data_IF_888552689215
#
_entry.id   IF_888552689215
#
_cell.length_a   1.000
_cell.length_b   1.000
_cell.length_c   1.000
_cell.angle_alpha   90.00
_cell.angle_beta   90.00
_cell.angle_gamma   90.00
#
_symmetry.space_group_name_H-M   'P 1'
#
loop_
_entity.id
_entity.type
_entity.pdbx_description
1 polymer ?
#
# COMPACT_ATOMS: atom_id res chain seq x y z
N UNK A 1 -32.15 29.86 -25.16
CA UNK A 1 -31.95 28.43 -24.83
C UNK A 1 -30.84 27.84 -23.81
N UNK A 2 -30.29 28.01 -23.13
CA UNK A 2 -29.25 27.72 -21.77
C UNK A 2 -29.10 26.43 -22.27
N UNK A 3 -27.84 25.63 -23.04
CA UNK A 3 -27.48 24.33 -22.85
C UNK A 3 -26.43 24.36 -22.12
N UNK A 4 -26.60 23.71 -20.82
CA UNK A 4 -25.35 23.46 -20.40
C UNK A 4 -25.36 22.27 -20.40
N UNK A 5 -23.80 21.70 -20.89
CA UNK A 5 -23.36 20.79 -21.03
C UNK A 5 -22.21 20.55 -19.51
N UNK A 6 -23.28 19.93 -19.07
CA UNK A 6 -22.57 18.49 -18.04
C UNK A 6 -21.53 17.91 -18.46
N UNK A 7 -20.34 18.33 -18.41
CA UNK A 7 -19.42 17.61 -18.74
C UNK A 7 -19.00 16.88 -17.35
N UNK A 8 -20.02 16.01 -16.92
CA UNK A 8 -20.10 14.74 -16.31
C UNK A 8 -19.45 13.85 -17.12
N UNK A 9 -18.17 13.63 -17.38
CA UNK A 9 -17.60 12.39 -17.36
C UNK A 9 -16.47 12.22 -16.44
N UNK A 10 -16.11 11.34 -15.62
CA UNK A 10 -14.82 10.42 -14.76
C UNK A 10 -14.29 11.58 -14.07
N UNK A 11 -14.88 11.45 -12.71
CA UNK A 11 -14.58 9.97 -12.02
C UNK A 11 -15.66 9.45 -11.23
N UNK A 12 -16.12 8.48 -11.45
CA UNK A 12 -17.07 7.91 -10.41
C UNK A 12 -16.26 7.54 -9.06
N UNK A 13 -16.42 7.46 -7.99
CA UNK A 13 -15.60 7.56 -6.35
C UNK A 13 -14.16 6.49 -6.69
N UNK A 14 -13.41 7.21 -6.80
CA UNK A 14 -12.19 6.65 -6.81
C UNK A 14 -11.79 5.33 -5.29
N UNK A 15 -11.29 4.04 -5.56
CA UNK A 15 -11.08 3.40 -4.51
C UNK A 15 -9.84 3.14 -4.28
N UNK A 16 -9.09 3.53 -2.89
CA UNK A 16 -7.85 3.40 -2.62
C UNK A 16 -7.76 2.31 -1.40
N UNK A 17 -7.09 1.40 -2.12
CA UNK A 17 -6.53 0.14 -0.86
C UNK A 17 -5.40 1.09 -0.30
N UNK A 18 -5.27 1.21 1.16
CA UNK A 18 -4.10 1.43 1.94
C UNK A 18 -3.53 0.19 2.85
N UNK A 19 -2.95 0.00 2.96
CA UNK A 19 -2.13 -0.88 3.53
C UNK A 19 -1.07 -1.05 4.62
N UNK A 20 -0.81 -1.23 5.75
CA UNK A 20 0.45 -1.14 6.72
C UNK A 20 0.42 -2.49 7.25
N UNK A 21 1.62 -2.04 8.26
CA UNK A 21 2.35 -3.90 8.83
C UNK A 21 2.30 -3.87 10.30
N UNK A 22 1.84 -4.77 10.90
CA UNK A 22 2.02 -5.14 12.11
C UNK A 22 3.26 -4.96 12.48
N UNK A 23 3.16 -4.76 13.49
CA UNK A 23 4.73 -4.75 15.02
C UNK A 23 5.38 -5.79 14.48
N UNK A 24 7.01 -6.11 14.01
CA UNK A 24 7.84 -6.91 14.20
C UNK A 24 9.42 -6.89 14.62
N UNK A 25 9.90 -7.45 14.85
CA UNK A 25 11.25 -7.41 15.46
C UNK A 25 11.45 -6.96 16.64
N UNK A 26 12.17 -5.93 17.04
CA UNK A 26 12.00 -4.83 18.34
C UNK A 26 11.19 -3.84 18.04
N UNK A 27 10.16 -3.33 17.14
CA UNK A 27 9.11 -2.15 16.89
C UNK A 27 7.99 -2.86 17.31
N UNK A 28 7.78 -2.52 18.57
CA UNK A 28 6.30 -2.45 19.06
C UNK A 28 5.41 -2.11 18.88
N UNK A 29 5.41 -0.61 17.97
CA UNK A 29 4.67 -0.19 17.37
C UNK A 29 5.25 0.46 15.97
N UNK A 30 4.30 -0.34 15.30
CA UNK A 30 4.55 0.32 13.91
C UNK A 30 3.76 1.40 12.79
N UNK A 31 4.50 2.56 12.73
CA UNK A 31 3.98 3.76 12.45
C UNK A 31 2.93 3.31 11.23
N UNK A 32 3.30 2.61 10.38
CA UNK A 32 2.62 2.21 9.06
C UNK A 32 0.89 1.06 9.88
N UNK A 33 0.78 0.96 10.52
CA UNK A 33 -0.03 0.31 11.14
C UNK A 33 -1.48 1.30 11.75
N UNK A 34 -0.60 2.11 12.91
CA UNK A 34 -1.24 3.89 13.62
C UNK A 34 -2.02 4.80 12.63
N UNK A 35 -1.15 4.86 10.84
CA UNK A 35 -1.56 5.36 9.89
C UNK A 35 -3.13 4.78 9.78
N UNK A 36 -2.71 3.12 8.64
CA UNK A 36 -3.75 2.90 8.38
C UNK A 36 -5.42 2.63 9.24
N UNK A 37 -4.88 2.33 10.75
CA UNK A 37 -6.32 2.47 11.99
C UNK A 37 -6.38 3.83 12.37
N UNK A 38 -5.67 4.73 11.96
CA UNK A 38 -6.49 6.16 11.89
C UNK A 38 -6.98 6.25 10.64
N UNK A 39 -6.83 5.97 9.54
CA UNK A 39 -7.61 6.09 8.30
C UNK A 39 -9.02 5.32 8.49
N UNK A 40 -8.67 4.27 8.97
CA UNK A 40 -9.85 3.10 8.93
C UNK A 40 -11.21 4.11 10.10
N UNK A 41 -10.50 4.77 10.90
CA UNK A 41 -12.19 5.99 11.51
C UNK A 41 -12.12 7.16 11.09
N UNK A 42 -10.89 7.55 10.14
CA UNK A 42 -11.07 8.84 9.94
C UNK A 42 -11.91 9.03 8.05
N UNK A 43 -13.30 8.68 8.48
CA UNK A 43 -13.84 8.45 7.21
C UNK A 43 -13.71 10.09 6.46
N UNK A 44 -13.32 9.97 5.03
CA UNK A 44 -13.38 10.81 4.94
C UNK A 44 -14.50 11.46 4.21
N UNK A 45 -14.76 13.06 4.58
CA UNK A 45 -16.03 13.31 4.18
C UNK A 45 -16.70 12.90 2.92
N UNK A 46 -17.76 12.13 2.90
CA UNK A 46 -17.87 11.60 1.17
C UNK A 46 -18.35 12.65 0.37
N UNK A 47 -18.55 13.73 0.34
CA UNK A 47 -19.15 14.97 -0.11
C UNK A 47 -17.96 15.51 -0.98
N UNK A 48 -16.72 15.80 -0.54
CA UNK A 48 -15.30 16.47 -1.17
C UNK A 48 -14.69 16.21 -2.12
N UNK A 49 -14.24 14.81 -2.20
CA UNK A 49 -13.14 14.33 -2.76
C UNK A 49 -13.76 13.36 -3.55
N UNK A 50 -14.65 12.22 -3.96
CA UNK A 50 -14.82 11.36 -4.73
C UNK A 50 -13.88 10.17 -4.17
N UNK A 51 -13.24 10.27 -3.12
CA UNK A 51 -12.32 8.62 -2.88
C UNK A 51 -12.28 8.22 -1.50
N UNK A 52 -12.75 6.93 -1.79
CA UNK A 52 -13.26 6.18 -0.72
C UNK A 52 -11.80 5.14 -0.29
N UNK A 53 -11.33 5.44 0.72
CA UNK A 53 -9.94 4.67 1.25
C UNK A 53 -10.59 3.50 2.03
N UNK A 54 -10.10 2.29 1.80
CA UNK A 54 -10.58 1.16 2.35
C UNK A 54 -8.60 0.78 2.97
N UNK A 55 -8.83 0.51 4.28
CA UNK A 55 -7.60 0.28 5.19
C UNK A 55 -7.22 -1.39 5.43
N UNK A 56 -5.95 -1.86 5.50
CA UNK A 56 -5.50 -3.54 5.45
C UNK A 56 -4.27 -2.84 6.12
N UNK A 57 -4.40 -3.95 7.85
CA UNK A 57 -2.91 -4.15 8.20
C UNK A 57 -2.73 -5.65 7.88
N UNK A 58 -1.51 -5.82 6.96
CA UNK A 58 -0.61 -7.30 6.98
C UNK A 58 0.00 -7.13 8.03
N UNK A 59 0.20 -8.82 8.16
CA UNK A 59 1.08 -9.78 8.77
C UNK A 59 2.48 -9.58 8.62
N UNK A 60 3.51 -9.67 9.35
CA UNK A 60 5.19 -9.31 8.86
C UNK A 60 5.43 -10.64 8.63
N UNK A 61 4.82 -11.19 7.37
CA UNK A 61 4.70 -12.94 6.62
C UNK A 61 4.91 -12.59 5.73
N UNK A 62 5.34 -13.72 5.07
CA UNK A 62 4.64 -14.29 3.45
C UNK A 62 2.93 -14.43 3.13
N UNK A 63 2.57 -14.34 4.08
CA UNK A 63 1.42 -14.44 4.13
C UNK A 63 0.26 -13.22 3.46
N UNK A 64 1.50 -11.82 3.72
CA UNK A 64 0.87 -10.80 3.56
C UNK A 64 0.50 -10.05 2.03
N UNK A 65 1.36 -10.84 0.78
CA UNK A 65 1.01 -10.84 -0.53
C UNK A 65 -0.54 -11.37 -0.76
N UNK A 66 -1.11 -12.35 0.28
CA UNK A 66 -2.67 -13.12 0.03
C UNK A 66 -3.46 -12.11 0.75
N UNK A 67 -3.09 -11.49 1.44
CA UNK A 67 -4.30 -10.82 2.22
C UNK A 67 -4.66 -9.79 1.35
N UNK A 68 -3.26 -8.91 0.49
CA UNK A 68 -3.91 -8.31 -0.57
C UNK A 68 -4.62 -8.42 -1.68
N UNK A 69 -4.04 -10.06 -2.28
CA UNK A 69 -4.78 -11.12 -3.26
C UNK A 69 -6.36 -10.73 -2.82
N UNK A 70 -6.57 -11.20 -1.83
CA UNK A 70 -8.11 -11.85 -1.53
C UNK A 70 -8.58 -10.64 -1.34
N UNK A 71 -8.31 -9.54 -1.05
CA UNK A 71 -8.92 -8.05 -1.53
C UNK A 71 -9.17 -7.70 -2.87
N UNK A 72 -8.06 -7.50 -3.39
CA UNK A 72 -8.22 -7.35 -5.09
C UNK A 72 -8.96 -8.21 -5.56
N UNK A 73 -9.65 -9.74 -5.43
CA UNK A 73 -10.23 -10.54 -6.07
C UNK A 73 -11.94 -10.04 -5.24
N UNK A 74 -12.34 -9.37 -4.06
CA UNK A 74 -13.38 -9.06 -3.47
C UNK A 74 -13.89 -7.66 -4.25
N UNK A 75 -12.83 -6.63 -4.61
CA UNK A 75 -13.52 -5.22 -4.84
C UNK A 75 -12.30 -4.90 -6.08
N UNK A 76 -12.39 -4.25 -6.69
CA UNK A 76 -12.03 -3.03 -7.71
C UNK A 76 -11.35 -1.87 -6.75
N UNK A 77 -10.01 -1.75 -7.36
CA UNK A 77 -9.42 -0.35 -6.65
C UNK A 77 -9.01 -0.08 -7.61
N UNK A 78 -9.29 1.52 -7.66
CA UNK A 78 -8.02 2.23 -8.73
C UNK A 78 -6.29 2.30 -8.67
N UNK A 79 -6.30 2.84 -7.21
CA UNK A 79 -4.95 2.25 -6.66
C UNK A 79 -4.85 1.49 -5.20
N UNK A 80 -3.60 1.25 -4.95
CA UNK A 80 -2.94 0.36 -3.64
C UNK A 80 -1.67 1.06 -3.46
N UNK A 81 -1.98 1.56 -1.83
CA UNK A 81 -0.69 2.78 -1.22
C UNK A 81 -0.36 1.67 -0.39
N UNK A 82 0.72 1.00 -0.30
CA UNK A 82 1.72 0.48 0.50
C UNK A 82 2.25 1.02 1.71
N UNK A 83 2.36 1.22 2.83
CA UNK A 83 2.88 1.70 4.01
C UNK A 83 4.16 0.60 4.78
N UNK A 84 4.88 1.18 4.76
CA UNK A 84 6.31 0.20 6.05
C UNK A 84 6.93 1.39 6.55
N UNK A 85 7.65 0.75 8.11
CA UNK A 85 8.75 1.69 8.39
C UNK A 85 10.08 1.34 8.10
N UNK A 86 10.37 2.49 8.26
CA UNK A 86 12.18 2.69 7.88
C UNK A 86 12.75 3.48 9.04
N UNK A 87 13.29 2.41 10.30
CA UNK A 87 13.64 3.27 11.31
C UNK A 87 14.79 3.80 10.98
N UNK A 88 15.67 4.26 10.45
CA UNK A 88 16.58 4.71 10.15
C UNK A 88 16.23 6.17 9.38
N UNK A 89 15.30 6.33 8.25
CA UNK A 89 14.72 7.74 7.49
C UNK A 89 13.81 8.46 8.39
N UNK A 90 14.08 9.84 8.54
CA UNK A 90 13.53 11.13 9.19
C UNK A 90 12.49 11.56 8.42
N UNK A 91 12.31 10.97 6.82
CA UNK A 91 11.91 12.07 6.09
C UNK A 91 10.71 10.52 5.06
N UNK A 92 9.37 10.94 4.99
CA UNK A 92 8.75 9.84 3.98
C UNK A 92 8.94 9.92 2.71
N UNK A 93 10.08 8.15 2.23
CA UNK A 93 10.16 8.06 0.80
C UNK A 93 9.54 6.98 0.14
N UNK A 94 9.41 8.01 -0.97
CA UNK A 94 8.65 6.49 -2.13
C UNK A 94 9.83 5.56 -2.37
N UNK A 95 9.01 4.37 -2.65
CA UNK A 95 9.98 3.64 -3.23
C UNK A 95 9.55 3.61 -4.91
N UNK A 96 10.43 3.40 -5.39
CA UNK A 96 10.17 3.78 -7.31
C UNK A 96 10.67 2.12 -7.95
N UNK A 97 11.14 1.15 -7.03
CA UNK A 97 11.00 0.01 -7.85
C UNK A 97 11.26 -0.95 -6.81
N UNK A 98 10.65 -2.00 -7.07
CA UNK A 98 10.10 -3.31 -5.93
C UNK A 98 10.76 -4.41 -6.61
N UNK A 99 12.04 -4.90 -6.10
CA UNK A 99 13.08 -5.76 -6.66
C UNK A 99 12.39 -7.38 -6.08
N UNK A 100 12.72 -8.15 -7.15
CA UNK A 100 11.87 -9.50 -6.80
C UNK A 100 13.11 -10.21 -6.09
N UNK A 101 13.44 -10.10 -4.87
CA UNK A 101 14.30 -10.76 -4.04
C UNK A 101 13.90 -10.22 -2.75
N UNK A 102 14.13 -11.50 -1.85
CA UNK A 102 13.77 -11.94 -0.30
C UNK A 102 15.10 -11.75 0.22
N UNK A 103 15.54 -10.81 1.07
CA UNK A 103 16.59 -10.96 1.51
C UNK A 103 16.41 -10.17 2.90
N UNK A 104 15.98 -11.23 4.36
CA UNK A 104 15.80 -10.80 5.56
C UNK A 104 17.21 -10.46 6.12
N UNK A 105 16.97 -9.28 6.97
CA UNK A 105 18.08 -9.38 8.10
C UNK A 105 17.50 -9.83 9.59
N UNK A 106 16.58 -10.09 9.67
CA UNK A 106 15.97 -10.54 10.71
C UNK A 106 15.02 -11.49 10.45
N UNK A 107 14.41 -12.31 11.65
CA UNK A 107 12.99 -12.84 11.25
C UNK A 107 12.01 -12.12 10.82
N UNK A 108 11.14 -12.72 9.70
CA UNK A 108 9.69 -12.56 9.90
C UNK A 108 8.92 -13.13 11.19
N UNK A 109 7.65 -12.71 11.12
CA UNK A 109 7.12 -12.97 12.57
C UNK A 109 6.33 -14.57 12.44
N UNK A 110 6.86 -15.34 11.33
CA UNK A 110 6.77 -17.21 11.78
C UNK A 110 7.98 -17.08 11.30
N UNK A 111 9.18 -16.93 12.05
CA UNK A 111 10.67 -17.26 12.01
C UNK A 111 11.68 -17.54 11.36
N UNK A 112 11.22 -17.08 9.87
CA UNK A 112 11.42 -17.34 8.66
C UNK A 112 12.29 -16.15 8.22
N UNK A 113 13.72 -16.90 7.74
CA UNK A 113 14.97 -16.02 7.43
C UNK A 113 14.92 -16.36 6.14
N UNK A 114 15.29 -15.10 4.79
CA UNK A 114 15.46 -16.00 3.82
C UNK A 114 16.79 -14.65 3.21
N UNK A 115 17.65 -15.09 2.48
CA UNK A 115 19.07 -15.06 2.05
C UNK A 115 18.94 -15.17 0.69
N UNK A 116 18.83 -14.12 -0.35
CA UNK A 116 19.26 -13.93 -1.85
C UNK A 116 18.03 -14.83 -2.16
N UNK A 117 17.04 -14.93 -2.07
CA UNK A 117 16.28 -16.00 -2.65
C UNK A 117 14.84 -15.19 -3.77
N UNK A 118 14.33 -15.46 -4.61
CA UNK A 118 13.75 -14.97 -5.33
C UNK A 118 12.17 -15.02 -4.91
N UNK A 119 11.33 -13.74 -4.56
CA UNK A 119 9.72 -13.70 -4.29
C UNK A 119 9.24 -14.52 -5.17
N UNK A 120 9.27 -14.20 -6.33
CA UNK A 120 8.76 -15.47 -7.99
C UNK A 120 9.54 -15.55 -8.50
N UNK A 121 9.95 -17.06 -8.72
CA UNK A 121 10.76 -18.01 -9.30
C UNK A 121 10.63 -17.78 -11.00
N UNK A 122 9.33 -17.28 -11.35
CA UNK A 122 9.01 -17.11 -13.04
C UNK A 122 8.65 -15.83 -12.89
N UNK A 123 9.13 -14.44 -12.37
CA UNK A 123 8.63 -13.61 -12.10
C UNK A 123 9.70 -12.42 -13.04
N UNK A 124 9.29 -11.23 -13.18
CA UNK A 124 10.45 -10.18 -13.95
C UNK A 124 11.13 -9.98 -12.41
N UNK A 125 12.43 -9.35 -12.77
CA UNK A 125 13.37 -9.17 -11.96
C UNK A 125 13.10 -8.14 -10.80
N UNK A 126 12.39 -7.36 -11.52
CA UNK A 126 11.96 -5.67 -10.64
C UNK A 126 10.52 -5.35 -11.25
N UNK A 127 9.90 -4.48 -10.66
CA UNK A 127 8.72 -3.40 -10.91
C UNK A 127 9.24 -2.49 -10.77
N UNK A 128 8.25 -1.04 -11.97
CA UNK A 128 8.58 0.26 -11.45
C UNK A 128 7.07 0.72 -10.54
N UNK A 129 7.24 1.20 -9.36
CA UNK A 129 6.07 1.67 -8.80
C UNK A 129 5.41 2.55 -10.12
N UNK A 130 4.04 2.55 -9.69
CA UNK A 130 3.16 3.19 -10.87
C UNK A 130 2.56 4.71 -10.07
N UNK A 131 3.06 4.50 -9.08
CA UNK A 131 3.04 6.45 -8.22
C UNK A 131 3.87 7.07 -8.95
N UNK A 132 2.82 8.58 -9.75
CA UNK A 132 3.73 9.24 -10.39
C UNK A 132 4.43 10.01 -8.87
N UNK A 133 5.67 10.35 -8.98
CA UNK A 133 6.93 10.89 -7.59
C UNK A 133 6.69 12.32 -7.72
N UNK A 134 6.38 13.04 -9.27
CA UNK A 134 6.52 14.55 -9.45
C UNK A 134 5.59 15.43 -9.59
N UNK A 135 5.12 16.24 -8.73
CA UNK A 135 4.51 17.62 -9.09
C UNK A 135 6.01 18.22 -9.42
N UNK A 136 6.22 18.78 -10.37
CA UNK A 136 7.36 20.09 -10.67
C UNK A 136 6.16 21.11 -9.60
N UNK A 137 6.55 21.45 -8.50
CA UNK A 137 6.45 22.84 -7.87
C UNK A 137 6.86 24.12 -9.05
#
# INVERSE_FOLDING_TARGET
>A
MFSFVHANRLWDSMNILVTGFEPFGEIRVNPSQALVDYLDKYKLPKNDSGVCIESLVLPVTLGSSKCVIDMLEKKHYDAVIHFGVAVKRDKITPERIAINCLDFPIPDNDGRVFCDEPIKRKGAPAYFSGIVLIRNS
#
